data_IF_935955157685
#
_entry.id   IF_935955157685
#
_cell.length_a   1.000
_cell.length_b   1.000
_cell.length_c   1.000
_cell.angle_alpha   90.00
_cell.angle_beta   90.00
_cell.angle_gamma   90.00
#
_symmetry.space_group_name_H-M   'P 1'
#
loop_
_entity.id
_entity.type
_entity.pdbx_description
1 polymer ?
#
# COMPACT_ATOMS: atom_id res chain seq x y z
N UNK A 1 -19.54 4.30 12.30
CA UNK A 1 -20.68 4.40 10.98
C UNK A 1 -20.06 3.26 10.13
N UNK A 2 -20.85 2.22 10.21
CA UNK A 2 -19.97 0.64 9.47
C UNK A 2 -20.00 1.53 7.67
N UNK A 3 -19.18 2.18 7.10
CA UNK A 3 -19.06 2.76 5.97
C UNK A 3 -20.38 1.59 4.77
N UNK A 4 -21.46 2.87 4.12
CA UNK A 4 -21.80 1.95 3.58
C UNK A 4 -21.30 1.48 2.18
N UNK A 5 -21.97 -0.24 1.92
CA UNK A 5 -21.76 -1.18 1.21
C UNK A 5 -21.55 -0.65 -0.14
N UNK A 6 -21.34 -0.50 -1.13
CA UNK A 6 -21.26 -0.05 -2.29
C UNK A 6 -21.92 -0.96 -3.63
N UNK A 7 -23.15 -0.85 -4.24
CA UNK A 7 -23.62 -1.85 -4.71
C UNK A 7 -22.67 -2.12 -6.27
N UNK A 8 -22.09 -0.45 -6.53
CA UNK A 8 -21.39 -0.36 -8.16
C UNK A 8 -19.99 -0.33 -7.47
N UNK A 9 -19.44 -0.59 -6.42
CA UNK A 9 -18.32 -0.82 -6.02
C UNK A 9 -18.13 -2.11 -6.28
N UNK A 10 -19.05 -3.25 -5.33
CA UNK A 10 -18.88 -4.65 -5.36
C UNK A 10 -19.18 -4.80 -6.89
N UNK A 11 -19.72 -4.33 -8.10
CA UNK A 11 -19.56 -4.72 -9.28
C UNK A 11 -18.34 -4.77 -9.77
N UNK A 12 -17.64 -3.56 -9.76
CA UNK A 12 -16.36 -3.23 -9.58
C UNK A 12 -15.51 -4.51 -9.63
N UNK A 13 -15.46 -4.63 -8.36
CA UNK A 13 -14.68 -5.67 -7.69
C UNK A 13 -14.72 -7.25 -8.42
N UNK A 14 -15.95 -7.65 -8.79
CA UNK A 14 -16.45 -9.09 -9.63
C UNK A 14 -15.68 -8.63 -10.70
N UNK A 15 -16.01 -7.51 -11.66
CA UNK A 15 -15.62 -7.40 -12.66
C UNK A 15 -13.93 -7.63 -12.36
N UNK A 16 -13.10 -7.24 -12.19
CA UNK A 16 -11.89 -6.71 -12.06
C UNK A 16 -11.67 -8.45 -11.36
N UNK A 17 -11.85 -9.09 -10.21
CA UNK A 17 -11.77 -10.59 -10.61
C UNK A 17 -11.88 -11.38 -11.48
N UNK A 18 -13.00 -11.14 -12.16
CA UNK A 18 -13.33 -11.91 -13.91
C UNK A 18 -12.23 -11.62 -14.87
N UNK A 19 -11.31 -10.29 -15.00
CA UNK A 19 -11.05 -9.58 -15.45
C UNK A 19 -9.11 -10.18 -15.65
N UNK A 20 -9.19 -10.38 -14.46
CA UNK A 20 -7.67 -11.18 -13.95
C UNK A 20 -7.64 -12.78 -13.99
N UNK A 21 -9.02 -13.22 -14.03
CA UNK A 21 -9.06 -14.65 -14.05
C UNK A 21 -8.90 -14.99 -15.86
N UNK A 22 -9.50 -14.08 -16.66
CA UNK A 22 -9.41 -14.54 -18.05
C UNK A 22 -8.24 -13.88 -18.33
N UNK A 23 -7.64 -12.85 -17.96
CA UNK A 23 -6.16 -12.03 -18.14
C UNK A 23 -6.30 -11.28 -19.30
N UNK A 24 -7.45 -10.81 -19.30
CA UNK A 24 -7.80 -9.90 -20.25
C UNK A 24 -9.25 -8.71 -20.09
N UNK A 25 -9.28 -7.63 -20.90
CA UNK A 25 -10.16 -6.77 -20.62
C UNK A 25 -10.49 -5.56 -21.99
N UNK A 26 -11.50 -5.44 -22.21
CA UNK A 26 -11.98 -4.25 -23.18
C UNK A 26 -11.38 -3.03 -22.46
N UNK A 27 -10.30 -2.30 -23.35
CA UNK A 27 -9.49 -1.24 -23.51
C UNK A 27 -10.53 0.05 -24.00
N UNK A 28 -10.51 1.49 -23.64
CA UNK A 28 -10.73 2.06 -24.71
C UNK A 28 -10.54 2.62 -26.06
N UNK A 29 -9.46 1.81 -26.46
CA UNK A 29 -8.52 1.61 -27.86
C UNK A 29 -8.44 0.06 -28.04
N UNK A 30 -9.15 -0.81 -27.68
CA UNK A 30 -9.67 -2.42 -27.88
C UNK A 30 -9.06 -3.00 -26.75
N UNK A 31 -8.84 -4.71 -27.07
CA UNK A 31 -8.61 -5.47 -26.28
C UNK A 31 -7.00 -5.20 -25.78
N UNK A 32 -6.63 -5.36 -24.26
CA UNK A 32 -5.56 -5.11 -23.71
C UNK A 32 -5.38 -6.86 -22.92
N UNK A 33 -4.13 -7.39 -23.43
CA UNK A 33 -4.08 -8.64 -22.45
C UNK A 33 -2.86 -7.93 -21.60
N UNK A 34 -3.33 -8.88 -19.91
CA UNK A 34 -2.52 -8.81 -18.67
C UNK A 34 -1.87 -10.03 -18.11
N UNK A 35 -2.59 -11.30 -19.00
CA UNK A 35 -2.26 -12.54 -18.49
C UNK A 35 -0.69 -12.60 -18.25
N UNK A 36 0.19 -12.46 -18.80
CA UNK A 36 1.58 -12.88 -18.71
C UNK A 36 1.94 -11.79 -17.17
N UNK A 37 1.64 -10.54 -17.47
CA UNK A 37 1.74 -9.39 -16.26
C UNK A 37 1.24 -9.59 -14.89
N UNK A 38 0.02 -10.20 -14.89
CA UNK A 38 -0.80 -10.80 -13.72
C UNK A 38 -0.03 -12.41 -13.04
N UNK A 39 0.37 -13.27 -13.88
CA UNK A 39 1.07 -14.20 -13.42
C UNK A 39 2.75 -14.13 -12.90
N UNK A 40 3.64 -13.38 -13.81
CA UNK A 40 4.67 -12.88 -13.13
C UNK A 40 4.55 -11.84 -11.96
N UNK A 41 3.46 -11.53 -11.55
CA UNK A 41 3.24 -10.59 -9.86
C UNK A 41 3.00 -11.96 -9.28
N UNK A 42 2.39 -12.60 -9.41
CA UNK A 42 1.97 -13.79 -8.62
C UNK A 42 3.17 -14.48 -8.41
N UNK A 43 3.72 -15.09 -9.33
CA UNK A 43 4.84 -15.83 -9.39
C UNK A 43 6.21 -15.12 -8.37
N UNK A 44 6.52 -13.68 -8.56
CA UNK A 44 7.08 -12.90 -8.23
C UNK A 44 6.75 -12.32 -6.69
N UNK A 45 5.90 -12.68 -5.89
CA UNK A 45 5.13 -12.23 -5.06
C UNK A 45 5.88 -13.06 -3.71
N UNK A 46 6.60 -12.15 -2.96
CA UNK A 46 6.98 -12.71 -1.38
C UNK A 46 6.58 -12.48 -0.02
N UNK A 47 6.43 -13.30 0.81
CA UNK A 47 6.36 -12.92 2.50
C UNK A 47 7.67 -12.41 2.97
N UNK A 48 7.81 -11.07 3.18
CA UNK A 48 8.74 -10.67 4.52
C UNK A 48 8.56 -10.70 5.50
N UNK A 49 8.90 -11.73 6.75
CA UNK A 49 8.54 -11.77 7.84
C UNK A 49 9.34 -11.19 8.57
N UNK A 50 9.23 -10.75 10.17
CA UNK A 50 9.96 -9.88 11.00
C UNK A 50 11.42 -9.89 11.18
N UNK A 51 11.35 -11.28 11.41
CA UNK A 51 13.48 -11.68 11.23
C UNK A 51 14.03 -11.65 10.15
N UNK A 52 13.38 -12.06 9.13
CA UNK A 52 13.73 -12.32 7.78
C UNK A 52 14.85 -11.57 7.89
N UNK A 53 16.29 -12.09 6.97
CA UNK A 53 17.42 -11.51 6.57
C UNK A 53 17.64 -10.80 5.44
N UNK A 54 17.07 -9.23 4.95
CA UNK A 54 16.98 -8.94 3.61
C UNK A 54 18.96 -8.25 3.27
N UNK A 55 18.61 -8.70 2.10
CA UNK A 55 20.18 -8.14 1.54
C UNK A 55 20.32 -6.75 1.75
N UNK A 56 21.60 -6.24 1.59
CA UNK A 56 21.89 -5.09 1.61
C UNK A 56 21.55 -3.88 0.94
N UNK A 57 20.80 -2.94 1.24
CA UNK A 57 20.37 -2.00 -0.01
C UNK A 57 21.63 -0.94 -0.70
N UNK A 58 21.96 -1.00 -1.47
CA UNK A 58 22.57 -0.08 -2.04
C UNK A 58 22.11 1.47 -2.06
N UNK A 59 22.58 2.14 -1.19
CA UNK A 59 22.36 3.55 -1.30
C UNK A 59 23.03 4.24 -2.78
N UNK A 60 22.12 5.59 -2.89
CA UNK A 60 21.76 6.65 -3.73
C UNK A 60 22.50 7.29 -3.59
N UNK A 61 23.40 8.19 -4.65
CA UNK A 61 23.76 9.20 -4.24
C UNK A 61 22.43 11.19 -4.64
N UNK A 62 23.15 11.41 -3.72
CA UNK A 62 22.32 13.05 -3.68
C UNK A 62 20.90 12.96 -2.59
N UNK A 63 20.43 14.24 -2.47
CA UNK A 63 19.41 14.35 -1.35
C UNK A 63 18.38 13.55 -2.18
N UNK A 64 17.47 12.99 -0.90
CA UNK A 64 16.28 12.19 -0.80
C UNK A 64 14.99 13.43 -1.57
N UNK A 65 14.50 13.25 -2.67
CA UNK A 65 13.01 14.09 -2.53
C UNK A 65 12.11 13.15 -1.99
N UNK A 66 11.00 14.26 -1.43
CA UNK A 66 10.12 14.17 -0.48
C UNK A 66 8.77 15.29 -0.75
N UNK A 67 7.76 14.44 -1.63
CA UNK A 67 6.52 15.54 -1.70
C UNK A 67 5.64 14.89 -0.85
N UNK A 68 4.16 15.69 -0.86
CA UNK A 68 3.44 15.63 0.09
C UNK A 68 2.19 16.12 -1.22
N UNK A 69 1.44 15.38 -1.56
CA UNK A 69 0.23 15.62 -2.79
C UNK A 69 -1.02 14.79 -2.30
N UNK A 70 -2.17 15.82 -2.65
CA UNK A 70 -3.46 15.24 -2.85
C UNK A 70 -3.64 14.37 -4.03
N UNK A 71 -2.91 13.45 -4.54
CA UNK A 71 -3.50 12.09 -5.60
C UNK A 71 -3.75 11.36 -4.53
N UNK A 72 -4.30 10.32 -5.24
CA UNK A 72 -4.33 8.81 -5.05
C UNK A 72 -2.94 8.28 -4.93
N UNK A 73 -2.92 7.30 -3.60
CA UNK A 73 -1.71 6.68 -4.33
C UNK A 73 -1.49 5.80 -5.62
N UNK A 74 -2.75 5.77 -6.31
CA UNK A 74 -2.29 5.49 -7.72
C UNK A 74 -2.59 6.59 -9.08
N UNK A 75 -2.70 7.59 -9.04
CA UNK A 75 -2.25 8.36 -9.61
C UNK A 75 -0.65 9.06 -9.33
N UNK A 76 -0.51 9.04 -8.18
CA UNK A 76 0.60 9.24 -7.42
C UNK A 76 1.82 8.44 -8.06
N UNK A 77 1.72 7.03 -7.96
CA UNK A 77 2.54 5.81 -8.53
C UNK A 77 2.27 5.86 -10.59
N UNK A 78 1.05 6.50 -11.02
CA UNK A 78 1.34 6.31 -12.30
C UNK A 78 2.00 7.14 -12.71
N UNK A 79 1.99 8.20 -12.29
CA UNK A 79 2.88 9.66 -12.34
C UNK A 79 4.58 8.91 -12.65
N UNK A 80 4.77 8.60 -11.75
CA UNK A 80 6.27 8.41 -11.14
C UNK A 80 6.49 7.11 -11.89
N UNK A 81 5.87 5.84 -12.23
CA UNK A 81 5.68 4.90 -13.33
C UNK A 81 6.18 5.57 -14.65
N UNK A 82 5.38 6.48 -15.28
CA UNK A 82 6.13 6.97 -16.01
C UNK A 82 7.36 8.01 -16.38
N UNK A 83 7.72 8.07 -15.55
CA UNK A 83 8.96 8.72 -15.27
C UNK A 83 10.18 7.62 -15.54
N UNK A 84 10.01 6.42 -14.14
CA UNK A 84 11.21 5.76 -13.97
C UNK A 84 10.85 4.36 -14.39
N UNK A 85 9.41 3.91 -14.31
CA UNK A 85 9.36 2.32 -14.18
C UNK A 85 9.52 1.40 -13.18
N UNK A 86 10.05 1.96 -12.20
CA UNK A 86 10.36 1.45 -11.16
C UNK A 86 9.53 1.60 -9.60
N UNK A 87 8.60 2.29 -9.33
CA UNK A 87 8.06 2.72 -8.35
C UNK A 87 7.27 1.28 -7.57
N UNK A 88 7.40 1.74 -6.07
CA UNK A 88 6.99 0.58 -5.03
C UNK A 88 5.60 1.74 -4.80
N UNK A 89 4.59 0.75 -4.07
CA UNK A 89 3.37 1.89 -3.28
C UNK A 89 3.35 1.08 -2.49
N UNK A 90 2.91 1.80 -1.21
CA UNK A 90 2.28 1.15 0.25
C UNK A 90 0.50 1.20 0.34
N UNK A 91 0.41 -0.45 0.03
CA UNK A 91 -1.14 -1.02 0.53
C UNK A 91 -0.92 -0.82 2.40
N UNK A 92 -2.25 0.28 2.45
CA UNK A 92 -2.87 -0.03 3.82
C UNK A 92 -3.21 -1.02 4.20
N UNK A 93 -2.88 -2.20 4.67
CA UNK A 93 -3.23 -3.38 4.25
C UNK A 93 -4.26 -3.43 5.81
N UNK A 94 -5.32 -4.65 5.22
CA UNK A 94 -5.97 -5.39 6.19
C UNK A 94 -4.60 -6.57 6.91
N UNK A 95 -4.89 -6.53 8.18
CA UNK A 95 -4.49 -7.96 8.68
C UNK A 95 -4.73 -9.04 8.16
N UNK A 96 -5.97 -9.26 7.53
CA UNK A 96 -7.22 -10.63 7.90
C UNK A 96 -7.52 -10.68 6.83
N UNK A 97 -7.49 -10.02 5.71
CA UNK A 97 -8.75 -10.12 4.32
C UNK A 97 -7.59 -9.45 3.50
N UNK A 98 -7.07 -10.47 2.67
CA UNK A 98 -6.52 -9.72 1.31
C UNK A 98 -7.35 -8.83 0.57
N UNK A 99 -7.14 -7.81 0.11
CA UNK A 99 -7.66 -6.58 -0.58
C UNK A 99 -8.75 -6.13 0.41
N UNK A 100 -8.96 -6.37 1.73
CA UNK A 100 -10.09 -5.75 3.21
C UNK A 100 -11.37 -5.80 2.38
N UNK A 101 -11.96 -5.26 2.47
CA UNK A 101 -13.15 -5.51 1.98
C UNK A 101 -14.09 -5.40 0.51
N UNK A 102 -13.04 -5.28 -0.82
CA UNK A 102 -13.36 -4.72 -1.63
C UNK A 102 -14.37 -5.35 -2.53
N UNK A 103 -14.68 -7.00 -2.43
CA UNK A 103 -15.59 -7.56 -2.95
C UNK A 103 -16.94 -7.35 -2.10
N UNK A 104 -17.03 -6.89 -1.12
CA UNK A 104 -18.19 -6.13 0.07
C UNK A 104 -18.49 -5.00 -0.68
N UNK A 105 -17.89 -4.35 -1.09
CA UNK A 105 -18.07 -2.66 -2.04
C UNK A 105 -17.74 -1.74 -0.94
N UNK A 106 -16.87 -2.02 -0.01
CA UNK A 106 -16.25 -1.38 1.15
C UNK A 106 -15.22 -0.36 0.36
N UNK A 107 -15.14 1.15 0.76
CA UNK A 107 -14.15 2.07 0.47
C UNK A 107 -12.90 2.56 1.30
N UNK A 108 -11.68 1.98 1.22
CA UNK A 108 -10.76 2.66 1.43
C UNK A 108 -9.28 2.63 0.52
N UNK A 109 -8.61 2.78 1.03
CA UNK A 109 -6.94 2.37 0.01
C UNK A 109 -7.03 1.58 -0.46
N UNK A 110 -6.49 0.71 0.43
CA UNK A 110 -6.89 -0.75 -0.22
C UNK A 110 -7.54 -1.61 -1.12
N UNK A 111 -9.33 -1.34 -0.63
CA UNK A 111 -10.10 -1.92 -1.52
C UNK A 111 -9.98 -0.76 -2.77
N UNK A 112 -9.44 0.38 -2.94
CA UNK A 112 -9.27 1.24 -4.59
C UNK A 112 -8.54 0.69 -4.93
N UNK A 113 -7.54 0.30 -5.00
CA UNK A 113 -5.76 -0.47 -5.04
C UNK A 113 -6.43 -1.90 -5.77
N UNK A 114 -7.44 -2.41 -5.04
CA UNK A 114 -7.57 -4.06 -5.25
C UNK A 114 -8.84 -3.97 -6.36
N UNK A 115 -9.25 -3.02 -6.62
CA UNK A 115 -10.26 -3.04 -7.61
C UNK A 115 -9.87 -2.37 -9.13
N UNK A 116 -8.48 -1.56 -8.96
CA UNK A 116 -7.91 -1.33 -9.88
C UNK A 116 -6.66 -1.96 -10.36
N UNK A 117 -6.01 -2.95 -10.42
CA UNK A 117 -5.02 -3.54 -10.61
C UNK A 117 -5.86 -4.80 -9.83
N UNK A 118 -4.64 -5.60 -10.63
CA UNK A 118 -4.46 -7.43 -10.40
C UNK A 118 -3.62 -7.51 -9.13
N UNK A 119 -3.36 -7.01 -7.59
CA UNK A 119 -2.45 -7.19 -6.49
C UNK A 119 -3.60 -8.08 -5.88
N UNK A 120 -4.86 -8.58 -6.47
CA UNK A 120 -5.60 -10.08 -4.77
C UNK A 120 -5.05 -10.93 -5.05
N UNK A 121 -4.79 -11.64 -6.53
CA UNK A 121 -4.32 -13.13 -6.92
C UNK A 121 -2.35 -12.75 -5.89
N UNK A 122 -1.74 -11.76 -6.07
CA UNK A 122 -0.93 -11.74 -5.36
C UNK A 122 -0.90 -12.15 -4.07
N UNK A 123 -1.51 -10.83 -3.20
CA UNK A 123 -2.28 -11.21 -1.34
C UNK A 123 -2.40 -12.45 -1.47
N UNK A 124 -3.25 -13.27 -2.52
CA UNK A 124 -3.81 -14.62 -2.10
C UNK A 124 -2.46 -15.95 -2.25
N UNK A 125 -1.81 -15.08 -2.81
CA UNK A 125 -0.65 -16.61 -3.32
C UNK A 125 -0.03 -16.14 -2.00
N UNK A 126 0.49 -15.09 -1.15
CA UNK A 126 0.94 -14.45 0.31
C UNK A 126 -0.57 -14.72 1.33
N UNK A 127 -0.62 -16.07 1.25
CA UNK A 127 -1.93 -16.57 2.39
C UNK A 127 -1.10 -17.05 3.59
N UNK A 128 -0.48 -16.95 4.10
CA UNK A 128 0.24 -17.33 5.29
C UNK A 128 0.29 -15.83 6.42
N UNK A 129 0.42 -14.42 5.89
CA UNK A 129 0.23 -13.52 6.16
C UNK A 129 -0.83 -12.85 7.24
N UNK A 130 -1.91 -13.35 5.78
CA UNK A 130 -3.42 -13.41 6.74
C UNK A 130 -3.76 -14.81 7.56
N UNK A 131 -3.19 -15.98 7.33
CA UNK A 131 -3.70 -16.86 8.13
C UNK A 131 -3.07 -16.83 9.91
N UNK A 132 -1.80 -16.13 10.00
CA UNK A 132 -1.13 -15.67 10.94
C UNK A 132 -2.16 -14.29 11.59
N UNK A 133 -2.67 -13.69 10.84
CA UNK A 133 -3.06 -12.76 11.78
C UNK A 133 -4.90 -13.18 12.50
N UNK A 134 -5.40 -13.88 11.66
CA UNK A 134 -6.25 -14.69 11.90
C UNK A 134 -6.69 -15.45 12.87
N UNK A 135 -5.31 -15.84 13.13
CA UNK A 135 -4.93 -16.93 14.52
C UNK A 135 -4.59 -15.99 15.77
N UNK A 136 -3.92 -15.22 15.49
CA UNK A 136 -3.53 -13.90 16.44
C UNK A 136 -4.73 -12.97 16.54
N UNK A 137 -4.58 -12.48 18.20
CA UNK A 137 -5.84 -11.58 18.60
C UNK A 137 -5.15 -10.20 18.76
N UNK A 138 -3.87 -10.18 18.95
CA UNK A 138 -3.49 -8.72 18.64
C UNK A 138 -3.59 -8.11 17.56
N UNK A 139 -3.99 -6.61 18.43
CA UNK A 139 -4.20 -5.60 17.57
C UNK A 139 -3.53 -4.96 16.65
N UNK A 140 -1.41 -4.59 17.22
CA UNK A 140 -0.33 -4.38 16.94
C UNK A 140 -0.72 -4.96 15.41
N UNK A 141 -0.72 -5.94 15.08
CA UNK A 141 -0.56 -7.05 14.37
C UNK A 141 1.45 -7.31 14.13
N UNK A 142 1.44 -7.71 13.24
CA UNK A 142 3.52 -7.93 13.20
C UNK A 142 4.03 -6.95 11.95
N UNK A 143 5.02 -6.96 12.31
CA UNK A 143 5.86 -6.50 10.68
C UNK A 143 6.43 -7.39 9.28
N UNK A 144 4.83 -8.19 9.26
CA UNK A 144 5.16 -9.02 7.89
C UNK A 144 4.75 -7.82 6.99
N UNK A 145 5.72 -8.10 6.04
CA UNK A 145 5.43 -7.50 4.35
C UNK A 145 5.23 -8.67 3.00
N UNK A 146 4.30 -8.45 2.71
CA UNK A 146 3.97 -8.72 1.46
C UNK A 146 4.37 -8.06 0.59
N UNK A 147 5.48 -8.20 -0.57
CA UNK A 147 6.14 -7.82 -2.06
C UNK A 147 5.29 -8.70 -3.06
N UNK A 148 4.69 -7.65 -3.21
CA UNK A 148 3.59 -8.20 -5.18
C UNK A 148 4.80 -7.28 -5.83
N UNK A 149 5.35 -7.37 -7.35
CA UNK A 149 6.02 -6.90 -8.09
C UNK A 149 5.27 -6.66 -9.07
N UNK A 150 5.91 -5.43 -9.78
CA UNK A 150 5.16 -5.34 -11.19
C UNK A 150 3.28 -5.56 -11.14
N UNK A 151 2.53 -5.00 -10.38
CA UNK A 151 1.34 -5.88 -10.78
C UNK A 151 0.96 -4.92 -11.74
N UNK A 152 0.06 -5.40 -12.91
CA UNK A 152 -0.52 -4.25 -13.89
C UNK A 152 -1.77 -3.55 -12.72
N UNK A 153 -1.67 -2.36 -12.81
CA UNK A 153 -2.94 -1.45 -12.67
C UNK A 153 -3.52 -1.34 -14.12
N UNK A 154 -4.97 -1.35 -14.15
CA UNK A 154 -5.87 -1.04 -15.32
C UNK A 154 -7.10 -0.70 -15.26
N UNK A 155 -7.12 0.58 -14.24
CA UNK A 155 -8.29 1.16 -14.07
C UNK A 155 -7.77 2.73 -13.61
N UNK A 156 -8.25 3.87 -13.91
CA UNK A 156 -8.19 4.66 -13.13
C UNK A 156 -9.07 4.89 -11.41
N UNK A 157 -8.84 5.99 -10.83
CA UNK A 157 -9.59 6.38 -9.41
C UNK A 157 -11.32 6.85 -9.96
N UNK A 158 -11.63 6.61 -11.25
CA UNK A 158 -13.13 6.55 -11.47
C UNK A 158 -13.35 5.43 -11.85
N UNK A 159 -12.82 4.09 -11.59
CA UNK A 159 -12.78 2.72 -12.26
C UNK A 159 -12.89 2.81 -13.65
N UNK A 160 -12.50 3.78 -14.63
CA UNK A 160 -12.75 3.19 -16.33
C UNK A 160 -11.32 2.69 -16.34
N UNK A 161 -11.60 2.03 -17.25
CA UNK A 161 -10.19 1.18 -17.74
C UNK A 161 -9.32 1.70 -18.80
N UNK A 162 -8.00 1.39 -18.39
CA UNK A 162 -6.60 2.16 -19.37
C UNK A 162 -6.45 1.91 -20.05
N UNK A 163 -6.28 2.67 -21.59
CA UNK A 163 -5.88 2.15 -22.68
C UNK A 163 -4.52 1.43 -22.72
N UNK A 164 -3.52 1.65 -21.80
CA UNK A 164 -2.30 1.17 -21.56
C UNK A 164 -2.55 0.58 -19.64
N UNK A 165 -2.34 -0.56 -19.45
CA UNK A 165 -1.81 -0.60 -18.24
C UNK A 165 -0.30 -0.32 -17.40
N UNK A 166 0.22 0.19 -16.30
CA UNK A 166 1.04 0.00 -15.83
C UNK A 166 1.52 -0.59 -14.40
N UNK A 167 3.10 -1.03 -14.57
CA UNK A 167 3.10 -1.49 -13.42
C UNK A 167 3.53 -0.99 -12.38
N UNK A 168 2.80 -1.37 -11.26
CA UNK A 168 3.13 -1.17 -10.05
C UNK A 168 3.60 -2.19 -8.94
N UNK A 169 5.25 -1.94 -8.32
CA UNK A 169 5.20 -3.22 -6.88
C UNK A 169 4.71 -2.69 -5.76
N UNK A 170 3.65 -3.50 -5.04
CA UNK A 170 3.04 -3.43 -3.70
C UNK A 170 3.91 -3.70 -2.41
N UNK A 171 3.56 -2.77 -1.86
CA UNK A 171 4.31 -2.98 -0.55
C UNK A 171 3.01 -3.27 0.52
N UNK A 172 2.80 -4.90 0.80
CA UNK A 172 1.32 -4.62 1.79
C UNK A 172 1.70 -4.92 3.27
N UNK A 173 1.41 -4.19 4.20
CA UNK A 173 1.83 -3.85 5.41
C UNK A 173 0.64 -3.37 6.25
N UNK A 174 0.15 -4.17 7.80
CA UNK A 174 -1.11 -3.32 8.33
C UNK A 174 -0.23 -2.67 8.99
N UNK A 175 -1.17 -1.44 9.63
CA UNK A 175 -0.75 -0.89 10.27
C UNK A 175 -1.38 -1.09 11.72
N UNK A 176 -0.45 -0.30 12.88
CA UNK A 176 -1.93 -0.94 14.23
C UNK A 176 -3.57 -0.94 14.22
N UNK A 177 -3.91 -1.19 14.68
CA UNK A 177 -5.38 -1.08 14.71
C UNK A 177 -5.88 -0.34 16.11
N UNK A 178 -5.44 1.45 16.04
CA UNK A 178 -5.05 1.92 17.20
C UNK A 178 -6.58 2.12 17.70
N UNK A 179 -7.77 2.35 16.85
CA UNK A 179 -8.90 2.49 17.33
C UNK A 179 -9.55 1.43 17.55
N UNK A 180 -9.42 -0.15 17.52
CA UNK A 180 -9.99 -1.12 17.99
C UNK A 180 -8.74 -1.21 19.39
N UNK A 181 -7.46 -0.95 19.83
CA UNK A 181 -6.70 -1.21 20.74
C UNK A 181 -7.43 -0.48 21.75
N UNK A 182 -7.67 0.99 21.81
CA UNK A 182 -8.54 1.61 22.45
C UNK A 182 -9.53 1.27 23.32
N UNK A 183 -10.31 0.39 22.02
CA UNK A 183 -11.27 -0.10 22.80
C UNK A 183 -11.41 -1.74 23.53
N UNK A 184 -10.06 -2.44 22.72
CA UNK A 184 -10.70 -3.89 23.33
C UNK A 184 -9.50 -4.18 24.09
N UNK A 185 -8.33 -3.62 23.99
CA UNK A 185 -6.75 -3.90 24.19
C UNK A 185 -6.30 -2.74 24.45
N UNK A 186 -6.76 -1.81 25.30
CA UNK A 186 -5.87 -0.23 25.95
C UNK A 186 -4.71 -0.34 26.15
N UNK A 187 -4.23 -1.59 27.32
CA UNK A 187 -3.46 -1.68 27.23
C UNK A 187 -2.08 -1.67 26.40
N UNK A 188 -2.02 -1.86 25.29
CA UNK A 188 -1.37 -2.03 23.81
C UNK A 188 -1.28 -0.79 23.73
N UNK A 189 -1.69 0.29 23.96
CA UNK A 189 -1.55 1.93 23.42
C UNK A 189 -0.40 2.52 23.63
N UNK A 190 0.05 2.00 24.60
CA UNK A 190 1.85 2.95 24.52
C UNK A 190 3.02 2.38 23.61
N UNK A 191 2.35 0.66 23.18
CA UNK A 191 3.14 0.05 22.05
C UNK A 191 2.86 0.55 21.26
N UNK A 192 1.78 0.97 20.61
CA UNK A 192 1.21 1.62 19.30
C UNK A 192 2.59 2.93 18.51
N UNK A 193 3.49 3.60 19.24
CA UNK A 193 4.43 4.29 18.39
C UNK A 193 5.65 3.30 17.96
N UNK A 194 5.93 2.18 18.84
CA UNK A 194 6.94 1.71 18.56
C UNK A 194 6.73 0.44 17.49
N UNK A 195 5.51 0.06 17.41
CA UNK A 195 4.62 -0.86 15.98
C UNK A 195 4.92 0.02 15.24
N UNK A 196 4.24 1.41 15.28
CA UNK A 196 4.15 2.34 14.10
C UNK A 196 6.03 2.06 13.19
N UNK A 197 6.94 2.47 14.30
CA UNK A 197 8.28 2.92 13.77
C UNK A 197 8.81 1.65 13.17
N UNK A 198 9.23 -0.03 14.15
CA UNK A 198 9.75 -0.85 13.62
C UNK A 198 9.18 -1.51 11.98
N UNK A 199 7.80 -1.08 11.69
CA UNK A 199 7.29 -1.60 10.76
C UNK A 199 7.00 -0.57 9.83
N UNK A 200 7.55 0.46 9.94
CA UNK A 200 8.11 1.59 8.89
C UNK A 200 9.19 1.42 8.41
N UNK A 201 10.19 0.83 9.55
CA UNK A 201 11.80 1.04 9.00
C UNK A 201 11.71 -0.67 7.94
N UNK A 202 11.00 -1.61 8.11
CA UNK A 202 11.14 -2.63 7.68
C UNK A 202 10.11 -2.57 6.32
N UNK A 203 9.22 -1.90 6.17
CA UNK A 203 8.55 -1.23 4.89
C UNK A 203 9.54 -0.53 3.97
N UNK A 204 10.12 0.55 4.15
CA UNK A 204 11.27 0.98 3.50
C UNK A 204 12.35 -0.15 3.21
N UNK A 205 12.73 -0.49 4.21
CA UNK A 205 14.10 -1.72 4.17
C UNK A 205 13.35 -2.67 2.89
N UNK A 206 12.18 -3.50 2.93
CA UNK A 206 12.02 -4.78 2.18
C UNK A 206 11.92 -3.84 0.45
N UNK A 207 11.47 -2.71 0.37
CA UNK A 207 10.93 -1.86 -0.76
C UNK A 207 12.80 -1.60 -1.36
N UNK A 208 13.72 -1.38 -0.09
CA UNK A 208 15.30 -1.32 -0.73
C UNK A 208 15.75 -2.24 -1.45
N UNK A 209 15.36 -3.15 -0.22
CA UNK A 209 15.82 -4.65 -0.97
C UNK A 209 15.74 -4.84 -2.13
N UNK A 210 14.40 -4.41 -2.53
CA UNK A 210 13.89 -5.08 -3.83
C UNK A 210 14.16 -3.94 -5.36
N UNK A 211 14.99 -3.19 -4.76
CA UNK A 211 15.69 -2.14 -5.82
C UNK A 211 14.42 -1.16 -5.96
N UNK A 212 13.84 -0.71 -5.25
CA UNK A 212 13.10 0.63 -5.58
C UNK A 212 13.88 1.14 -5.29
N UNK A 213 13.30 2.81 -5.74
CA UNK A 213 14.02 3.44 -5.48
C UNK A 213 13.34 5.10 -5.52
N UNK A 214 11.94 4.77 -5.97
CA UNK A 214 10.61 5.61 -5.81
C UNK A 214 9.46 5.26 -4.82
N UNK A 215 9.21 5.33 -4.13
CA UNK A 215 7.64 5.37 -3.60
C UNK A 215 6.87 6.12 -3.20
N UNK A 216 5.55 5.21 -3.39
CA UNK A 216 4.68 6.14 -2.89
C UNK A 216 3.88 5.38 -1.45
N UNK A 217 3.98 6.19 -0.64
CA UNK A 217 3.47 6.27 0.99
C UNK A 217 2.21 7.33 1.03
N UNK A 218 1.48 7.72 2.41
CA UNK A 218 0.63 8.57 2.79
C UNK A 218 0.66 7.92 4.01
N UNK A 219 -0.97 8.47 4.22
CA UNK A 219 -1.54 8.49 5.76
C UNK A 219 -1.65 7.36 6.31
N UNK A 220 -0.46 6.11 5.90
CA UNK A 220 -1.00 4.34 6.81
C UNK A 220 -2.03 4.57 7.93
N UNK A 221 -2.55 3.91 7.71
CA UNK A 221 -3.29 3.80 9.00
C UNK A 221 -4.09 4.76 9.85
N UNK A 222 -4.31 5.81 9.04
CA UNK A 222 -4.95 6.99 9.82
C UNK A 222 -6.38 7.07 9.66
N UNK A 223 -6.85 6.51 8.35
CA UNK A 223 -8.72 5.96 8.83
C UNK A 223 -9.27 5.16 9.76
N UNK A 224 -9.60 4.08 8.88
CA UNK A 224 -10.45 3.34 10.03
C UNK A 224 -9.59 2.97 11.03
N UNK A 225 -8.19 2.98 11.15
CA UNK A 225 -7.52 2.10 12.18
C UNK A 225 -7.02 3.01 12.97
N UNK A 226 -7.24 4.83 13.13
CA UNK A 226 -7.19 6.16 13.85
C UNK A 226 -6.06 5.94 14.52
N UNK A 227 -5.24 6.05 13.90
CA UNK A 227 -3.36 6.16 14.11
C UNK A 227 -3.68 7.51 13.97
N UNK A 228 -2.80 8.73 14.55
CA UNK A 228 -2.62 9.99 14.48
C UNK A 228 -1.50 10.18 13.16
N UNK A 229 -2.49 11.24 11.99
CA UNK A 229 -1.33 11.51 11.29
C UNK A 229 0.22 11.87 11.11
N UNK A 230 0.09 12.96 12.54
CA UNK A 230 1.27 13.45 12.91
C UNK A 230 1.91 13.00 13.16
N UNK A 231 1.76 11.49 13.99
CA UNK A 231 2.75 10.51 14.48
C UNK A 231 3.18 9.69 13.24
N UNK A 232 1.95 9.02 12.41
CA UNK A 232 2.60 8.76 11.60
C UNK A 232 3.63 9.30 10.38
N UNK A 233 3.62 10.90 9.99
CA UNK A 233 4.16 11.20 9.23
C UNK A 233 5.73 11.39 9.80
N UNK A 234 5.86 11.75 10.93
CA UNK A 234 6.87 11.55 11.91
C UNK A 234 7.88 10.44 11.77
N UNK A 235 7.17 9.15 12.23
CA UNK A 235 7.82 7.93 12.00
C UNK A 235 8.85 7.65 10.31
N UNK A 236 7.83 8.35 9.45
CA UNK A 236 8.23 7.93 8.30
C UNK A 236 9.00 8.83 8.14
N UNK A 237 9.33 10.75 8.66
CA UNK A 237 10.45 11.27 8.65
C UNK A 237 11.87 10.50 8.93
N UNK A 238 11.74 10.10 10.57
CA UNK A 238 12.47 9.50 11.50
C UNK A 238 13.46 8.42 10.35
N UNK A 239 12.48 7.30 10.02
CA UNK A 239 12.40 5.87 9.04
C UNK A 239 13.37 6.55 7.89
N UNK A 240 13.01 7.32 7.32
CA UNK A 240 14.04 7.92 6.12
C UNK A 240 14.94 8.69 6.34
N UNK A 241 15.14 9.27 7.39
CA UNK A 241 16.63 10.08 7.68
C UNK A 241 17.73 9.20 7.72
N UNK A 242 17.39 7.54 8.05
CA UNK A 242 17.96 6.88 8.36
C UNK A 242 17.94 5.28 6.60
N UNK A 243 17.79 6.04 5.49
CA UNK A 243 17.38 5.28 4.83
C UNK A 243 18.21 5.97 3.64
N UNK A 244 18.96 5.87 3.29
CA UNK A 244 19.82 6.74 1.66
C UNK A 244 19.82 5.45 0.84
N UNK A 245 18.49 5.23 0.12
CA UNK A 245 17.97 4.28 -0.70
C UNK A 245 16.91 4.54 -1.52
N UNK A 246 16.73 5.79 -1.49
CA UNK A 246 15.87 6.30 -2.49
C UNK A 246 16.06 7.61 -2.76
N UNK A 247 15.57 7.28 -4.30
CA UNK A 247 15.69 8.89 -5.07
C UNK A 247 14.59 10.12 -4.50
N UNK A 248 13.62 9.19 -4.18
CA UNK A 248 11.70 9.99 -4.25
C UNK A 248 10.81 9.47 -3.41
N UNK A 249 10.37 9.88 -2.73
CA UNK A 249 9.41 9.88 -1.93
C UNK A 249 8.11 10.78 -1.74
N UNK A 250 6.71 10.26 -2.42
CA UNK A 250 5.47 10.76 -2.40
C UNK A 250 4.49 10.37 -1.76
N UNK A 251 4.49 11.16 -0.92
CA UNK A 251 3.05 11.41 0.64
C UNK A 251 1.96 11.10 -0.59
N UNK A 252 1.16 10.21 -1.20
CA UNK A 252 -0.30 10.54 -1.52
C UNK A 252 -1.31 10.65 -0.63
N UNK A 253 -1.56 11.90 -0.07
CA UNK A 253 -2.94 11.67 0.53
C UNK A 253 -3.98 12.22 0.29
N UNK A 254 -4.92 11.50 -0.19
CA UNK A 254 -6.27 12.00 -0.65
C UNK A 254 -7.01 12.31 0.62
N UNK A 255 -6.67 13.53 0.75
CA UNK A 255 -7.27 14.15 2.32
C UNK A 255 -8.53 15.59 1.89
N UNK A 256 -9.58 15.50 1.77
CA UNK A 256 -10.67 16.94 1.80
C UNK A 256 -10.29 17.81 2.33
N UNK A 257 -10.11 17.94 3.25
CA UNK A 257 -9.70 18.93 4.46
C UNK A 257 -8.25 19.22 4.82
N UNK A 258 -7.12 19.09 3.88
CA UNK A 258 -5.94 19.53 3.68
C UNK A 258 -5.69 18.95 4.91
N UNK A 259 -6.31 18.87 6.50
CA UNK A 259 -5.53 18.82 7.48
C UNK A 259 -4.05 17.69 7.70
N UNK A 260 -4.22 16.76 6.86
CA UNK A 260 -3.75 15.20 7.29
C UNK A 260 -2.46 15.94 6.81
N UNK A 261 -2.44 16.39 4.96
CA UNK A 261 -1.37 16.94 4.25
C UNK A 261 -0.49 17.60 5.08
N UNK A 262 -1.29 18.44 5.77
CA UNK A 262 -0.46 19.80 6.18
C UNK A 262 0.25 18.92 8.00
N UNK A 263 -0.12 17.86 8.43
CA UNK A 263 0.88 17.37 9.49
C UNK A 263 1.93 16.80 8.59
N UNK A 264 1.65 16.31 7.55
CA UNK A 264 3.05 15.36 6.70
C UNK A 264 3.69 16.82 6.03
N UNK A 265 3.52 17.58 5.82
CA UNK A 265 4.04 18.50 5.15
C UNK A 265 5.12 19.22 6.19
N UNK A 266 4.59 19.50 7.79
CA UNK A 266 5.36 19.75 8.58
C UNK A 266 6.24 19.12 9.36
N UNK A 267 6.25 17.48 9.09
CA UNK A 267 6.68 16.72 9.24
C UNK A 267 7.83 16.76 9.13
N UNK A 268 8.03 17.01 7.21
CA UNK A 268 9.13 17.05 6.77
C UNK A 268 9.86 18.40 6.14
N UNK A 269 9.19 19.68 6.94
CA UNK A 269 9.74 20.72 6.81
C UNK A 269 10.65 20.70 7.98
N UNK A 270 11.19 20.23 8.95
CA UNK A 270 11.71 20.37 10.09
C UNK A 270 12.81 19.12 9.54
N UNK A 271 13.06 18.21 8.84
CA UNK A 271 14.20 17.47 8.65
C UNK A 271 14.97 18.30 8.02
#
# INVERSE_FOLDING_TARGET
MISGVSGRLRAIAQETVSIVERGWYEGPDGVVDIARDVAHAVQGTRLHLPGDVLAEPVAVAGPLAVEVTGESSLDAARRLAAESGRVACLNFASARNPGGGFLNGAQAQEESIARASAIYPSLRAAGDFYAFHRADRGLLYTDRVIWSPAVPVFRDDRGRFLARPYPVSFLTSAAPNRAMIARDQPGLLPEVPGALRRRAERVLRVAAAHGCRELVLGAWGCGVFGNDPAQVAAVFAAALADAPWFNRVVFAILDRRETVRDDFRAAFAMS
#
